data_IF_219670339953
#
_entry.id   IF_219670339953
#
_cell.length_a   1.000
_cell.length_b   1.000
_cell.length_c   1.000
_cell.angle_alpha   90.00
_cell.angle_beta   90.00
_cell.angle_gamma   90.00
#
_symmetry.space_group_name_H-M   'P 1'
#
loop_
_entity.id
_entity.type
_entity.pdbx_description
1 polymer ?
#
# COMPACT_ATOMS: atom_id res chain seq x y z
N UNK A 1 14.72 -5.60 6.12
CA UNK A 1 13.71 -5.01 5.96
C UNK A 1 13.11 -3.22 5.70
N UNK A 2 13.91 -2.80 5.76
CA UNK A 2 13.66 -0.83 5.83
C UNK A 2 13.88 -1.22 3.71
N UNK A 3 14.80 -1.49 3.60
CA UNK A 3 14.90 -1.50 1.39
C UNK A 3 13.49 -1.73 0.79
N UNK A 4 13.25 -3.25 1.53
CA UNK A 4 11.92 -3.86 0.62
C UNK A 4 10.81 -2.16 0.40
N UNK A 5 10.38 -2.24 2.39
CA UNK A 5 9.85 -1.13 2.31
C UNK A 5 9.51 0.00 1.34
N UNK A 6 10.78 0.26 0.98
CA UNK A 6 11.19 1.46 0.26
C UNK A 6 10.96 1.22 -1.15
N UNK A 7 11.39 -0.15 -1.39
CA UNK A 7 10.79 -1.16 -2.93
C UNK A 7 9.57 -0.29 -3.16
N UNK A 8 8.61 -1.00 -2.00
CA UNK A 8 7.51 -1.02 -2.11
C UNK A 8 6.71 -0.11 -2.45
N UNK A 9 7.42 1.12 -1.73
CA UNK A 9 6.60 3.11 -1.65
C UNK A 9 7.20 3.35 -3.41
N UNK A 10 7.92 2.95 -3.94
CA UNK A 10 8.37 3.53 -5.24
C UNK A 10 7.35 2.81 -5.87
N UNK A 11 7.74 1.91 -6.23
CA UNK A 11 6.66 0.73 -7.01
C UNK A 11 5.32 1.33 -7.14
N UNK A 12 4.32 1.77 -5.49
CA UNK A 12 3.58 1.99 -5.21
C UNK A 12 3.01 3.79 -5.99
N UNK A 13 3.93 4.52 -5.72
CA UNK A 13 3.55 5.49 -6.34
C UNK A 13 4.00 5.97 -7.72
N UNK A 14 5.03 5.18 -8.32
CA UNK A 14 4.78 4.81 -10.01
C UNK A 14 3.58 4.54 -10.43
N UNK A 15 2.87 3.23 -9.91
CA UNK A 15 1.64 2.95 -10.12
C UNK A 15 0.71 3.73 -10.40
N UNK A 16 0.81 4.54 -9.25
CA UNK A 16 -0.42 5.62 -9.04
C UNK A 16 -0.18 6.82 -9.94
N UNK A 17 0.88 7.22 -10.25
CA UNK A 17 1.29 7.99 -10.91
C UNK A 17 1.35 7.52 -12.49
N UNK A 18 1.22 6.67 -12.86
CA UNK A 18 0.74 5.91 -14.26
C UNK A 18 -1.02 5.86 -14.15
N UNK A 19 -1.45 5.51 -13.70
CA UNK A 19 -3.14 5.40 -13.19
C UNK A 19 -3.59 6.59 -13.78
N UNK A 20 -3.25 7.45 -12.43
CA UNK A 20 -4.09 9.36 -12.38
C UNK A 20 -3.31 9.80 -14.30
N UNK A 21 -1.85 9.59 -14.61
CA UNK A 21 -2.28 9.96 -16.42
C UNK A 21 -3.17 9.23 -17.46
N UNK A 22 -3.41 7.61 -16.94
CA UNK A 22 -4.82 7.16 -18.01
C UNK A 22 -5.70 7.95 -17.74
N UNK A 23 -6.15 8.17 -16.50
CA UNK A 23 -7.61 9.06 -16.16
C UNK A 23 -7.64 10.45 -16.60
N UNK A 24 -6.27 11.08 -16.89
CA UNK A 24 -6.63 12.59 -17.34
C UNK A 24 -6.31 12.78 -18.83
N UNK A 25 -5.63 11.57 -19.39
CA UNK A 25 -5.58 11.14 -20.81
C UNK A 25 -7.08 10.95 -21.25
N UNK A 26 -8.08 9.93 -20.65
CA UNK A 26 -9.29 9.67 -20.66
C UNK A 26 -10.38 10.74 -20.89
N UNK A 27 -10.03 11.86 -19.75
CA UNK A 27 -11.00 12.44 -19.31
C UNK A 27 -10.11 14.18 -19.45
N UNK A 28 -9.52 14.54 -20.87
CA UNK A 28 -9.20 15.82 -20.89
C UNK A 28 -9.32 17.11 -20.58
N UNK A 29 -10.81 17.08 -20.60
CA UNK A 29 -11.36 18.49 -20.25
C UNK A 29 -11.44 18.62 -18.88
N UNK A 30 -11.71 17.48 -17.86
CA UNK A 30 -11.65 17.92 -16.48
C UNK A 30 -10.38 17.10 -15.87
N UNK A 31 -9.45 17.37 -16.71
CA UNK A 31 -7.68 16.45 -16.66
C UNK A 31 -7.24 17.53 -14.78
N UNK A 32 -7.70 19.52 -14.94
CA UNK A 32 -7.48 19.91 -14.05
C UNK A 32 -8.22 19.51 -12.70
N UNK A 33 -9.23 18.44 -12.98
CA UNK A 33 -9.92 18.59 -11.27
C UNK A 33 -8.75 16.88 -10.85
N UNK A 34 -8.40 16.73 -11.46
CA UNK A 34 -7.59 15.34 -10.58
C UNK A 34 -6.24 15.79 -9.98
N UNK A 35 -6.67 16.79 -9.20
CA UNK A 35 -5.55 17.38 -7.84
C UNK A 35 -4.46 15.78 -7.46
N UNK A 36 -3.18 16.26 -7.37
CA UNK A 36 -2.23 15.40 -6.69
C UNK A 36 -2.71 14.63 -5.22
N UNK A 37 -3.16 15.75 -4.73
CA UNK A 37 -3.90 15.66 -3.56
C UNK A 37 -4.86 14.78 -3.24
N UNK A 38 -6.46 15.27 -4.55
CA UNK A 38 -7.34 14.10 -4.40
C UNK A 38 -7.60 13.12 -4.99
N UNK A 39 -6.18 12.70 -5.87
CA UNK A 39 -6.01 11.75 -6.27
C UNK A 39 -5.49 10.73 -5.72
N UNK A 40 -4.39 11.33 -4.77
CA UNK A 40 -3.64 10.23 -3.48
C UNK A 40 -4.74 10.05 -2.44
N UNK A 41 -6.03 10.49 -1.87
CA UNK A 41 -6.97 10.08 -1.24
C UNK A 41 -7.81 8.86 -2.19
N UNK A 42 -7.91 9.36 -3.18
CA UNK A 42 -8.80 8.13 -3.74
C UNK A 42 -8.00 7.02 -4.49
N UNK A 43 -6.98 6.66 -4.37
CA UNK A 43 -5.65 6.17 -4.71
C UNK A 43 -5.58 5.02 -3.76
N UNK A 44 -5.40 5.97 -2.46
CA UNK A 44 -5.45 5.06 -1.17
C UNK A 44 -6.60 4.23 -0.64
N UNK A 45 -7.88 5.07 -0.96
CA UNK A 45 -9.02 4.10 -0.65
C UNK A 45 -9.16 2.58 -1.29
N UNK A 46 -8.87 2.88 -2.83
CA UNK A 46 -8.97 1.97 -3.75
C UNK A 46 -7.85 0.79 -3.77
N UNK A 47 -6.53 1.08 -2.90
CA UNK A 47 -5.19 0.56 -3.00
C UNK A 47 -5.79 -1.26 -2.62
N UNK A 48 -6.63 -1.44 -1.70
CA UNK A 48 -7.30 -3.11 -1.48
C UNK A 48 -7.55 -3.59 -2.52
N UNK A 49 -8.66 -2.55 -2.76
CA UNK A 49 -9.31 -3.69 -4.23
C UNK A 49 -8.67 -3.65 -5.10
N UNK A 50 -7.71 -2.48 -5.75
CA UNK A 50 -6.42 -2.65 -6.47
C UNK A 50 -5.48 -3.67 -6.44
N UNK A 51 -5.37 -4.51 -4.64
CA UNK A 51 -3.87 -4.85 -4.54
C UNK A 51 -5.02 -6.54 -4.94
N UNK A 52 -6.54 -6.91 -4.42
CA UNK A 52 -6.99 -7.83 -4.55
C UNK A 52 -6.85 -8.20 -5.88
N UNK A 53 -7.57 -7.54 -7.04
CA UNK A 53 -8.03 -8.00 -8.32
C UNK A 53 -6.81 -8.23 -9.47
N UNK A 54 -5.48 -7.26 -8.55
CA UNK A 54 -4.16 -7.95 -9.35
C UNK A 54 -3.38 -9.25 -8.82
N UNK A 55 -4.10 -10.17 -7.63
CA UNK A 55 -3.37 -11.18 -6.89
C UNK A 55 -4.66 -12.08 -7.48
N UNK A 56 -6.11 -11.72 -7.94
CA UNK A 56 -6.57 -12.88 -8.39
C UNK A 56 -6.45 -12.75 -10.25
N UNK A 57 -5.83 -12.05 -10.77
CA UNK A 57 -5.39 -11.97 -12.39
C UNK A 57 -4.26 -12.67 -12.29
N UNK A 58 -3.72 -12.66 -11.16
CA UNK A 58 -2.32 -13.63 -11.00
C UNK A 58 -2.55 -15.24 -10.73
N UNK A 59 -3.67 -15.31 -10.31
CA UNK A 59 -4.04 -16.60 -9.25
C UNK A 59 -3.53 -17.02 -8.38
N UNK A 60 -3.50 -15.63 -7.71
CA UNK A 60 -2.54 -15.99 -5.94
C UNK A 60 -4.22 -15.53 -4.95
N UNK A 61 -4.35 -15.83 -4.38
CA UNK A 61 -5.75 -16.18 -3.28
C UNK A 61 -4.94 -15.73 -1.96
N UNK A 62 -5.61 -14.34 -1.44
CA UNK A 62 -5.36 -13.71 -0.35
C UNK A 62 -6.17 -14.33 0.72
N UNK A 63 -5.70 -15.43 0.81
CA UNK A 63 -6.05 -16.30 2.52
C UNK A 63 -5.92 -16.18 3.54
N UNK A 64 -6.52 -16.38 4.45
CA UNK A 64 -6.40 -15.87 5.90
C UNK A 64 -5.19 -15.72 6.62
N UNK A 65 -4.55 -17.11 6.05
CA UNK A 65 -3.29 -17.86 6.62
C UNK A 65 -1.90 -16.90 5.91
N UNK A 66 -2.13 -16.68 4.79
CA UNK A 66 -0.98 -15.44 4.12
C UNK A 66 -1.34 -14.02 4.85
N UNK A 67 -2.50 -13.64 4.90
CA UNK A 67 -2.51 -12.53 5.54
C UNK A 67 -1.99 -12.17 6.92
N UNK A 68 -2.30 -13.57 7.65
CA UNK A 68 -1.81 -13.38 8.24
C UNK A 68 -0.09 -13.61 9.08
N UNK A 69 0.50 -14.70 7.93
CA UNK A 69 1.90 -14.72 7.74
C UNK A 69 2.61 -13.14 7.75
N UNK A 70 1.80 -12.62 6.64
CA UNK A 70 2.33 -10.84 6.38
C UNK A 70 2.51 -10.27 7.55
N UNK A 71 1.71 -10.56 8.38
CA UNK A 71 1.03 -9.71 9.55
C UNK A 71 2.19 -10.61 10.53
N UNK A 72 2.42 -11.28 11.06
CA UNK A 72 3.48 -11.86 11.43
C UNK A 72 4.96 -10.85 11.28
N UNK A 73 4.99 -11.62 9.97
CA UNK A 73 6.61 -10.90 9.48
C UNK A 73 7.01 -9.12 9.09
N UNK A 74 5.75 -8.19 9.15
CA UNK A 74 5.81 -7.11 9.07
C UNK A 74 5.45 -6.46 9.88
N UNK A 75 4.18 -6.53 11.00
CA UNK A 75 3.61 -6.31 12.31
C UNK A 75 4.76 -6.28 13.58
N UNK A 76 5.82 -7.28 13.04
CA UNK A 76 7.21 -6.50 14.19
C UNK A 76 7.52 -5.56 13.99
N UNK A 77 7.54 -4.76 15.03
CA UNK A 77 8.65 -3.42 15.16
C UNK A 77 10.27 -3.71 14.47
N UNK A 78 10.67 -3.40 13.77
CA UNK A 78 12.00 -3.09 13.26
C UNK A 78 13.30 -2.63 14.31
N UNK A 79 12.57 -2.12 15.24
CA UNK A 79 13.20 -1.34 16.10
C UNK A 79 13.39 -2.09 17.95
N UNK A 80 14.28 -3.47 17.12
CA UNK A 80 14.24 -3.96 18.35
C UNK A 80 14.91 -3.74 19.66
N UNK A 81 15.65 -2.61 19.59
CA UNK A 81 16.67 -2.72 20.71
C UNK A 81 16.11 -1.29 21.47
N UNK A 82 14.81 -0.91 21.07
CA UNK A 82 14.19 0.37 21.63
C UNK A 82 13.58 -0.28 23.22
N UNK A 83 13.53 0.03 24.22
CA UNK A 83 13.12 -0.09 25.60
C UNK A 83 11.78 0.61 24.91
N UNK A 84 10.67 -0.16 25.55
CA UNK A 84 8.81 0.03 25.33
C UNK A 84 8.67 0.35 26.67
N UNK A 85 8.21 2.05 26.97
CA UNK A 85 7.39 2.29 28.06
C UNK A 85 6.70 1.43 28.91
N UNK A 86 6.24 0.86 28.05
CA UNK A 86 5.15 -0.51 29.07
C UNK A 86 5.40 -2.12 28.92
N UNK A 87 6.73 -2.02 28.90
CA UNK A 87 7.21 -3.40 28.62
C UNK A 87 7.47 -4.38 29.97
N UNK A 88 7.48 -3.48 31.37
CA UNK A 88 7.32 -3.41 32.92
C UNK A 88 6.28 -3.77 32.88
N UNK A 89 4.92 -3.05 32.38
CA UNK A 89 3.11 -3.98 32.45
C UNK A 89 2.48 -4.98 31.78
N UNK A 90 3.47 -5.58 30.70
CA UNK A 90 2.66 -6.54 30.18
C UNK A 90 3.68 -7.75 30.56
N UNK A 91 3.18 -8.40 31.99
CA UNK A 91 3.41 -9.47 32.33
C UNK A 91 2.67 -10.39 32.08
#
# INVERSE_FOLDING_TARGET
TVKCLIWIAILTLICSRRILRLIQNANPENAHRYTSLRWAKVFTEQADRLLTEVLECVGLKLDMLTLYSIYLGQGCDPNVKRERLMDGWIT
#
